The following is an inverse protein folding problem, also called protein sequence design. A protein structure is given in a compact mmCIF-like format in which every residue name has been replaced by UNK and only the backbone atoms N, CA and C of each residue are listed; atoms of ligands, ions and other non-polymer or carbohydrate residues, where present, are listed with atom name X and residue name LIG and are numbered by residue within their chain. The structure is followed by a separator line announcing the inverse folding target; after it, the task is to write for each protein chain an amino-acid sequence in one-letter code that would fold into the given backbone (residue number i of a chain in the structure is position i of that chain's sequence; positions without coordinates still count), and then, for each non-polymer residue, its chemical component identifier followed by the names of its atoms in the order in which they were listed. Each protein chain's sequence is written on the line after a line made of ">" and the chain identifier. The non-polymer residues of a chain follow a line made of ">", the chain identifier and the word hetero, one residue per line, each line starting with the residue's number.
data_IF_753203552925
#
_entry.id   IF_753203552925
#
_cell.length_a   1.000
_cell.length_b   1.000
_cell.length_c   1.000
_cell.angle_alpha   90.00
_cell.angle_beta   90.00
_cell.angle_gamma   90.00
#
_symmetry.space_group_name_H-M   'P 1'
#
loop_
_entity.id
_entity.type
_entity.pdbx_description
1 polymer ?
#
# COMPACT_ATOMS: atom_id res chain seq x y z
N UNK A 1 -9.73 -0.02 6.29
CA UNK A 1 -8.78 0.13 7.60
C UNK A 1 -8.04 -0.94 8.26
N UNK A 2 -8.81 -2.40 7.60
CA UNK A 2 -8.02 -3.56 8.39
C UNK A 2 -6.72 -3.91 7.37
N UNK A 3 -6.93 -3.57 6.52
CA UNK A 3 -6.35 -4.13 4.54
C UNK A 3 -4.87 -3.44 5.28
N UNK A 4 -5.17 -1.99 5.53
CA UNK A 4 -3.61 -1.25 5.65
C UNK A 4 -3.12 -1.56 7.17
N UNK A 5 -3.47 -1.74 8.19
CA UNK A 5 -3.16 -1.69 9.28
C UNK A 5 -2.41 -3.45 9.36
N UNK A 6 -2.80 -4.24 8.80
CA UNK A 6 -2.55 -5.32 8.22
C UNK A 6 -1.26 -5.95 7.43
N UNK A 7 -1.50 -4.65 6.73
CA UNK A 7 -0.04 -4.41 5.70
C UNK A 7 1.08 -3.72 6.41
N UNK A 8 1.01 -2.61 7.04
CA UNK A 8 1.54 -2.08 7.82
C UNK A 8 2.46 -2.90 8.87
N UNK A 9 1.18 -3.69 9.48
CA UNK A 9 2.61 -5.09 10.96
C UNK A 9 3.00 -6.00 9.64
N UNK A 10 2.63 -6.19 8.87
CA UNK A 10 3.26 -7.21 7.75
C UNK A 10 4.66 -6.84 7.26
N UNK A 11 4.11 -5.70 7.08
CA UNK A 11 5.77 -4.87 6.24
C UNK A 11 7.08 -4.78 7.49
N UNK A 12 6.61 -4.33 8.63
CA UNK A 12 7.44 -3.63 9.69
C UNK A 12 7.97 -4.95 10.42
N UNK A 13 7.07 -6.07 10.67
CA UNK A 13 7.27 -7.02 12.14
C UNK A 13 7.34 -8.33 11.46
N UNK A 14 7.29 -8.86 10.16
CA UNK A 14 7.23 -9.89 9.77
C UNK A 14 8.58 -10.21 8.52
N UNK A 15 9.42 -11.10 9.01
CA UNK A 15 10.88 -11.34 8.06
C UNK A 15 10.32 -12.10 6.61
N UNK A 16 10.98 -12.34 5.83
CA UNK A 16 12.46 -11.34 5.93
C UNK A 16 12.34 -9.99 5.42
N UNK A 17 13.82 -9.39 5.88
CA UNK A 17 13.97 -8.00 5.58
C UNK A 17 14.75 -7.90 4.97
N UNK A 18 14.88 -6.73 3.95
CA UNK A 18 15.05 -6.23 2.44
C UNK A 18 17.50 -6.43 2.90
N UNK A 19 18.37 -6.74 3.10
CA UNK A 19 19.52 -6.87 3.44
C UNK A 19 20.15 -5.38 2.75
N UNK A 20 19.61 -4.75 1.70
CA UNK A 20 20.23 -3.56 1.29
C UNK A 20 18.71 -2.95 0.42
N UNK A 21 18.20 -1.59 1.54
CA UNK A 21 16.88 -0.81 0.21
C UNK A 21 17.82 0.21 0.25
N UNK A 22 17.00 0.47 -1.39
CA UNK A 22 16.89 1.94 -1.96
C UNK A 22 15.87 2.55 -1.62
N UNK A 23 16.40 3.68 -0.99
CA UNK A 23 16.06 4.75 -0.54
C UNK A 23 14.42 4.80 -1.59
N UNK A 24 14.11 4.87 -2.56
CA UNK A 24 12.86 4.64 -3.73
C UNK A 24 12.08 3.59 -3.24
N UNK A 25 12.60 2.81 -3.01
CA UNK A 25 11.63 1.41 -2.49
C UNK A 25 10.78 1.45 -1.20
N UNK A 26 11.60 2.21 -0.45
CA UNK A 26 11.29 2.70 0.77
C UNK A 26 10.16 3.59 1.06
N UNK A 27 10.28 4.80 0.49
CA UNK A 27 9.18 5.59 -0.25
C UNK A 27 8.29 4.95 -0.59
N UNK A 28 8.61 3.86 -1.61
CA UNK A 28 7.38 3.40 -2.57
C UNK A 28 6.26 2.53 -1.57
N UNK A 29 6.45 1.69 -0.82
CA UNK A 29 5.88 0.54 0.18
C UNK A 29 5.49 1.51 1.48
N UNK A 30 5.88 3.11 1.67
CA UNK A 30 5.19 4.17 2.68
C UNK A 30 4.02 4.74 1.65
N UNK A 31 4.56 5.56 0.64
CA UNK A 31 3.87 6.57 0.08
C UNK A 31 2.29 5.83 -0.37
N UNK A 32 2.67 4.69 -1.07
CA UNK A 32 1.66 4.11 -2.19
C UNK A 32 0.49 3.34 -1.11
N UNK A 33 0.75 2.82 -0.04
CA UNK A 33 -0.56 2.54 0.54
C UNK A 33 -0.97 3.81 1.44
N UNK A 34 -0.08 4.83 1.50
CA UNK A 34 -0.73 6.34 2.16
C UNK A 34 -1.65 6.54 1.02
N UNK A 35 -1.18 7.01 -0.12
CA UNK A 35 -1.90 7.23 -0.83
C UNK A 35 -3.47 7.05 -1.20
N UNK A 36 -3.26 5.26 -1.11
CA UNK A 36 -4.43 4.42 -1.43
C UNK A 36 -5.15 4.70 -0.05
N UNK A 37 -4.98 4.82 1.19
CA UNK A 37 -5.77 4.97 2.27
C UNK A 37 -6.26 6.12 2.15
N UNK A 38 -5.44 7.29 1.15
CA UNK A 38 -5.80 8.77 1.53
C UNK A 38 -6.95 8.75 0.34
N UNK A 39 -7.24 7.88 -0.45
CA UNK A 39 -8.51 7.89 -1.61
C UNK A 39 -9.37 7.19 -0.71
N UNK A 40 -9.19 6.15 -0.14
CA UNK A 40 -10.68 5.78 0.93
C UNK A 40 -10.93 6.20 1.67
N UNK A 41 -10.08 7.43 2.27
CA UNK A 41 -11.09 8.09 3.41
C UNK A 41 -11.48 9.48 3.06
N UNK A 42 -10.59 10.09 1.51
CA UNK A 42 -11.22 10.95 1.06
C UNK A 42 -11.54 11.17 -0.25
N UNK A 43 -12.14 10.36 -0.45
CA UNK A 43 -12.76 10.59 -1.89
C UNK A 43 -13.30 11.40 -2.88
N UNK A 44 -14.14 12.53 -1.53
CA UNK A 44 -14.48 13.57 -1.99
C UNK A 44 -13.56 15.18 -2.63
N UNK A 45 -12.09 14.43 -2.40
CA UNK A 45 -11.21 15.82 -2.88
C UNK A 45 -10.93 15.23 -4.56
N UNK A 46 -11.59 14.18 -4.98
CA UNK A 46 -11.42 13.99 -6.28
C UNK A 46 -13.00 14.46 -6.62
N UNK A 47 -13.34 15.91 -7.59
CA UNK A 47 -14.65 16.17 -8.01
C UNK A 47 -14.29 15.87 -8.82
N UNK A 48 -13.51 15.37 -9.73
CA UNK A 48 -13.69 14.65 -11.37
C UNK A 48 -14.17 13.51 -11.62
N UNK A 49 -14.09 12.49 -10.00
CA UNK A 49 -14.24 11.23 -10.28
C UNK A 49 -15.64 10.63 -9.29
N UNK A 50 -16.21 9.94 -9.70
CA UNK A 50 -17.86 9.46 -8.95
C UNK A 50 -16.86 8.91 -7.71
N UNK A 51 -17.06 9.08 -6.15
CA UNK A 51 -16.42 8.64 -5.21
C UNK A 51 -16.58 7.65 -5.18
N UNK A 52 -17.53 6.34 -5.60
CA UNK A 52 -17.40 5.08 -5.40
C UNK A 52 -15.84 4.32 -6.52
N UNK A 53 -15.97 5.02 -7.67
CA UNK A 53 -14.45 5.13 -7.96
C UNK A 53 -13.25 5.11 -7.65
N UNK A 54 -12.93 6.49 -7.04
CA UNK A 54 -11.73 7.10 -6.12
C UNK A 54 -11.50 5.93 -5.03
N UNK A 55 -12.40 5.71 -4.31
CA UNK A 55 -12.82 4.55 -3.19
C UNK A 55 -12.01 3.05 -3.90
N UNK A 56 -12.72 2.25 -4.92
CA UNK A 56 -12.12 1.18 -5.46
C UNK A 56 -11.04 1.61 -6.17
N UNK A 57 -10.67 2.41 -6.28
CA UNK A 57 -8.77 2.52 -7.00
C UNK A 57 -7.89 2.64 -5.61
N UNK A 58 -8.61 3.38 -4.84
CA UNK A 58 -7.41 3.02 -3.63
C UNK A 58 -7.51 1.68 -2.67
N UNK A 59 -8.48 0.82 -2.97
CA UNK A 59 -8.60 -0.10 -2.94
C UNK A 59 -8.02 -1.38 -3.13
N UNK A 60 -8.20 -1.28 -4.57
CA UNK A 60 -7.22 -1.57 -5.69
C UNK A 60 -5.36 -1.41 -5.77
N UNK A 61 -5.15 -0.19 -5.17
CA UNK A 61 -3.83 -0.16 -5.03
C UNK A 61 -3.52 -0.61 -3.63
N UNK A 62 -4.31 -0.41 -2.63
CA UNK A 62 -4.03 -1.16 -1.37
C UNK A 62 -3.90 -2.72 -1.44
N UNK A 63 -4.59 -3.34 -2.28
CA UNK A 63 -4.48 -4.43 -2.30
C UNK A 63 -2.60 -4.82 -3.22
N UNK A 64 -3.04 -4.32 -4.26
CA UNK A 64 -1.61 -4.28 -5.48
C UNK A 64 -0.55 -4.10 -4.48
N UNK A 65 -0.30 -3.39 -4.33
CA UNK A 65 1.12 -2.88 -3.36
C UNK A 65 0.93 -3.94 -1.82
N UNK A 66 0.38 -4.67 -1.47
CA UNK A 66 0.04 -5.95 -0.37
C UNK A 66 0.64 -7.37 -1.17
N UNK A 67 -0.07 -7.46 -2.39
CA UNK A 67 0.73 -8.49 -3.16
C UNK A 67 1.47 -8.51 -3.53
N UNK A 68 2.24 -7.49 -4.00
CA UNK A 68 3.77 -6.87 -4.41
C UNK A 68 4.85 -7.39 -2.82
N UNK A 69 4.18 -6.36 -2.00
CA UNK A 69 5.18 -6.84 -0.70
C UNK A 69 5.50 -8.23 -0.36
N UNK A 70 4.03 -8.96 -0.54
CA UNK A 70 4.15 -10.70 -0.08
C UNK A 70 5.37 -11.23 -0.85
N UNK A 71 5.13 -10.71 -2.34
CA UNK A 71 6.40 -11.17 -3.33
C UNK A 71 7.23 -11.32 -2.84
N UNK A 72 7.84 -10.12 -2.78
CA UNK A 72 9.28 -10.01 -2.43
C UNK A 72 9.54 -10.73 -0.78
N UNK A 73 8.87 -10.14 0.13
CA UNK A 73 9.61 -11.33 1.53
C UNK A 73 8.78 -12.71 1.01
N UNK A 74 8.29 -13.34 -0.14
CA UNK A 74 8.62 -14.43 -0.10
C UNK A 74 9.60 -15.17 -1.26
N UNK A 75 9.91 -14.28 -2.02
CA UNK A 75 11.14 -14.53 -2.93
C UNK A 75 12.20 -13.76 -3.37
N UNK A 76 12.37 -12.74 -2.89
CA UNK A 76 13.82 -12.25 -2.90
C UNK A 76 14.14 -11.68 -1.59
N UNK A 77 13.57 -11.50 -0.49
CA UNK A 77 14.13 -11.43 0.72
C UNK A 77 13.88 -12.41 1.53
#
# INVERSE_FOLDING_TARGET
>A
MLVFIAYTIFNVFVPPFPLGTSSQMGQLYGLVPLLSLGAILFPQINTQSPESVTRSIGWIGLVAVSIVLACFKLYVW
#
